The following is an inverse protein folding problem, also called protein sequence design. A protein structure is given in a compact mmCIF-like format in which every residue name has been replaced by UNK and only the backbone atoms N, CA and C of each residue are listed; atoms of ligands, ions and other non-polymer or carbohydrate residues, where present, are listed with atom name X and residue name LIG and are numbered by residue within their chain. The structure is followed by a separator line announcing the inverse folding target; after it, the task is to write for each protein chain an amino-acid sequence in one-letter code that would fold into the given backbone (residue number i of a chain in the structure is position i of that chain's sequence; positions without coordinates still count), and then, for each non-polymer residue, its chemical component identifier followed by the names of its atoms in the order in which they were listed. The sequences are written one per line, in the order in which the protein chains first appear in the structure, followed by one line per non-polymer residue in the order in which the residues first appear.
data_IF_990795220722
#
_entry.id   IF_990795220722
#
_cell.length_a   1.000
_cell.length_b   1.000
_cell.length_c   1.000
_cell.angle_alpha   90.00
_cell.angle_beta   90.00
_cell.angle_gamma   90.00
#
_symmetry.space_group_name_H-M   'P 1'
#
loop_
_entity.id
_entity.type
_entity.pdbx_description
1 polymer ?
#
# COMPACT_ATOMS: atom_id res chain seq x y z
N UNK A 1 -24.57 -2.77 73.63
CA UNK A 1 -22.80 -3.65 73.17
C UNK A 1 -23.57 -4.82 72.32
N UNK A 2 -23.22 -4.86 71.59
CA UNK A 2 -22.06 -4.20 70.41
C UNK A 2 -22.48 -4.73 68.91
N UNK A 3 -22.85 -3.75 68.23
CA UNK A 3 -23.25 -4.33 66.98
C UNK A 3 -21.82 -4.27 65.95
N UNK A 4 -21.81 -5.15 65.32
CA UNK A 4 -20.61 -6.00 64.52
C UNK A 4 -21.00 -5.52 63.12
N UNK A 5 -20.31 -4.57 62.69
CA UNK A 5 -20.33 -4.00 60.95
C UNK A 5 -18.92 -4.82 60.49
N UNK A 6 -19.70 -6.09 59.87
CA UNK A 6 -19.17 -6.28 58.12
C UNK A 6 -18.91 -5.49 57.66
N UNK A 7 -17.51 -5.26 57.23
CA UNK A 7 -16.62 -4.24 56.10
C UNK A 7 -16.24 -5.25 55.13
N UNK A 8 -17.16 -4.71 53.87
CA UNK A 8 -17.20 -5.20 52.60
C UNK A 8 -15.80 -5.30 52.66
N UNK A 9 -14.77 -6.53 52.34
CA UNK A 9 -13.91 -6.11 50.92
C UNK A 9 -13.72 -6.50 49.64
N UNK A 10 -14.12 -5.17 48.77
CA UNK A 10 -14.15 -5.53 47.16
C UNK A 10 -12.93 -5.56 46.82
N UNK A 11 -12.09 -6.24 46.58
CA UNK A 11 -11.23 -6.85 45.48
C UNK A 11 -11.52 -6.28 44.08
N UNK A 12 -11.09 -5.07 43.77
CA UNK A 12 -10.62 -4.27 42.68
C UNK A 12 -9.59 -5.05 42.15
N UNK A 13 -10.35 -6.19 41.51
CA UNK A 13 -9.02 -6.59 40.23
C UNK A 13 -8.97 -5.75 39.32
N UNK A 14 -7.36 -5.47 39.46
CA UNK A 14 -6.94 -4.65 38.45
C UNK A 14 -6.61 -5.21 37.31
N UNK A 15 -7.31 -5.36 36.22
CA UNK A 15 -7.17 -6.20 34.61
C UNK A 15 -6.20 -5.34 34.07
N UNK A 16 -4.55 -6.08 34.61
CA UNK A 16 -3.61 -5.85 33.43
C UNK A 16 -4.28 -6.23 31.87
N UNK A 17 -4.89 -5.28 31.63
CA UNK A 17 -4.95 -5.02 29.93
C UNK A 17 -3.48 -4.76 28.96
N UNK A 18 -3.31 -6.40 29.17
CA UNK A 18 -1.45 -6.39 28.14
C UNK A 18 -1.84 -5.57 27.20
N UNK A 19 -0.99 -4.68 26.67
CA UNK A 19 -0.82 -3.39 25.20
C UNK A 19 -1.11 -4.51 24.36
N UNK A 20 -2.09 -4.60 23.26
CA UNK A 20 -2.44 -5.50 22.20
C UNK A 20 -0.45 -5.48 21.85
N UNK A 21 -0.06 -6.45 21.40
CA UNK A 21 1.02 -7.28 21.01
C UNK A 21 0.71 -6.09 19.53
N UNK A 22 1.53 -5.41 19.14
CA UNK A 22 1.32 -4.35 17.49
C UNK A 22 2.29 -5.68 17.10
N UNK A 23 1.94 -5.56 15.71
CA UNK A 23 3.27 -5.95 14.63
C UNK A 23 4.30 -5.21 14.55
N UNK A 24 5.60 -5.69 14.26
CA UNK A 24 6.73 -4.79 13.68
C UNK A 24 6.33 -4.05 12.66
N UNK A 25 5.89 -4.42 12.10
CA UNK A 25 4.80 -3.42 10.95
C UNK A 25 3.66 -2.02 11.70
N UNK A 26 3.23 -2.69 12.63
CA UNK A 26 2.61 -1.62 13.36
C UNK A 26 3.41 -0.21 13.93
N UNK A 27 4.12 -1.07 14.73
CA UNK A 27 5.59 -0.51 15.55
C UNK A 27 6.28 0.28 14.43
N UNK A 28 6.33 -0.13 13.68
CA UNK A 28 7.37 0.63 12.40
C UNK A 28 6.68 2.01 12.02
N UNK A 29 5.46 1.50 11.46
CA UNK A 29 4.70 2.63 10.96
C UNK A 29 3.97 3.93 12.08
N UNK A 30 3.59 3.35 13.13
CA UNK A 30 3.99 4.34 14.26
C UNK A 30 4.99 5.54 14.44
N UNK A 31 5.76 5.47 14.53
CA UNK A 31 7.27 5.46 14.24
C UNK A 31 7.33 6.71 12.98
N UNK A 32 6.76 6.15 12.03
CA UNK A 32 6.98 7.58 10.58
C UNK A 32 6.31 8.65 10.69
N UNK A 33 6.33 9.31 9.90
CA UNK A 33 5.88 10.90 9.66
C UNK A 33 5.61 11.62 8.50
N UNK A 34 6.18 11.14 7.71
CA UNK A 34 5.85 11.61 6.53
C UNK A 34 5.91 10.48 5.33
N UNK A 35 5.29 11.05 4.42
CA UNK A 35 5.31 9.86 2.67
C UNK A 35 6.75 9.65 2.29
N UNK A 36 7.66 10.30 2.72
CA UNK A 36 8.88 10.06 2.51
C UNK A 36 9.24 8.94 3.55
N UNK A 37 9.06 8.99 4.35
CA UNK A 37 9.28 7.08 5.51
C UNK A 37 8.67 5.80 4.63
N UNK A 38 7.95 6.17 3.95
CA UNK A 38 6.79 5.00 3.18
C UNK A 38 7.43 4.77 1.95
N UNK A 39 8.03 5.52 1.16
CA UNK A 39 8.78 5.89 -0.19
C UNK A 39 10.27 5.13 0.60
N UNK A 40 10.90 6.02 1.54
CA UNK A 40 12.07 5.31 1.94
C UNK A 40 11.97 4.35 2.29
N UNK A 41 11.45 3.14 2.54
CA UNK A 41 11.21 2.13 2.84
C UNK A 41 11.21 1.36 1.75
N UNK A 42 9.77 1.51 1.04
CA UNK A 42 9.61 0.80 -0.60
C UNK A 42 11.15 0.87 -1.00
N UNK A 43 11.77 1.90 -1.50
CA UNK A 43 12.97 2.18 -2.21
C UNK A 43 13.88 1.37 -1.35
N UNK A 44 13.87 1.34 -0.19
CA UNK A 44 15.52 0.01 0.30
C UNK A 44 15.12 -1.10 0.54
N UNK A 45 13.70 -1.40 0.39
CA UNK A 45 13.69 -3.03 0.68
C UNK A 45 12.71 -3.86 -0.36
N UNK A 46 11.76 -3.24 -0.73
CA UNK A 46 11.01 -4.00 -1.69
C UNK A 46 11.71 -4.14 -2.89
N UNK A 47 11.76 -5.48 -3.04
CA UNK A 47 12.38 -5.91 -4.12
C UNK A 47 10.92 -6.50 -5.27
N UNK A 48 10.84 -6.21 -7.07
CA UNK A 48 9.71 -7.14 -7.42
C UNK A 48 10.16 -8.43 -7.82
N UNK A 49 9.10 -8.91 -7.45
CA UNK A 49 9.05 -10.76 -8.23
C UNK A 49 8.12 -11.03 -9.50
N UNK A 50 8.74 -11.29 -9.92
CA UNK A 50 8.77 -11.54 -11.21
C UNK A 50 7.44 -12.55 -11.15
N UNK A 51 8.36 -13.89 -9.91
CA UNK A 51 7.52 -15.15 -9.77
C UNK A 51 5.62 -14.79 -9.01
N UNK A 52 5.87 -13.95 -8.34
CA UNK A 52 4.56 -13.68 -7.81
C UNK A 52 3.61 -13.26 -8.46
N UNK A 53 4.12 -11.88 -9.72
CA UNK A 53 3.47 -11.79 -10.48
C UNK A 53 2.84 -12.21 -11.87
N UNK A 54 3.91 -13.26 -12.02
CA UNK A 54 3.65 -14.10 -12.69
C UNK A 54 1.98 -15.18 -12.07
N UNK A 55 2.27 -15.54 -10.70
CA UNK A 55 1.12 -16.37 -10.30
C UNK A 55 -0.30 -15.68 -10.14
N UNK A 56 -0.23 -14.24 -10.55
CA UNK A 56 -1.33 -12.97 -10.10
C UNK A 56 -1.77 -13.05 -11.55
N UNK A 57 -1.03 -13.26 -12.95
CA UNK A 57 -1.43 -12.86 -13.93
C UNK A 57 -1.98 -14.56 -14.21
N UNK A 58 -1.71 -15.32 -14.00
CA UNK A 58 -2.61 -16.60 -14.10
C UNK A 58 -3.52 -16.88 -13.15
N UNK A 59 -4.34 -15.96 -12.28
CA UNK A 59 -5.03 -15.74 -11.57
C UNK A 59 -6.05 -14.83 -11.70
N UNK A 60 -5.62 -13.78 -12.60
CA UNK A 60 -6.39 -12.87 -13.27
C UNK A 60 -7.03 -13.45 -14.49
N UNK A 61 -6.16 -14.06 -15.32
CA UNK A 61 -6.47 -14.88 -16.76
C UNK A 61 -7.80 -15.60 -16.10
N UNK A 62 -7.65 -16.62 -15.19
CA UNK A 62 -8.80 -17.50 -15.00
C UNK A 62 -9.88 -17.14 -14.28
N UNK A 63 -10.00 -16.04 -13.28
CA UNK A 63 -11.22 -15.67 -12.25
C UNK A 63 -11.47 -13.70 -12.43
N UNK A 64 -10.91 -13.61 -13.81
CA UNK A 64 -10.84 -12.01 -13.91
C UNK A 64 -10.36 -10.97 -13.29
N UNK A 65 -11.31 -9.77 -12.37
CA UNK A 65 -10.42 -8.71 -11.73
C UNK A 65 -10.41 -9.46 -10.27
N UNK A 66 -11.49 -10.80 -9.89
CA UNK A 66 -11.45 -11.05 -8.49
C UNK A 66 -10.33 -11.74 -8.48
N UNK A 67 -9.14 -12.71 -9.00
CA UNK A 67 -8.28 -13.17 -9.29
C UNK A 67 -7.08 -12.21 -8.82
N UNK A 68 -7.20 -11.10 -8.60
CA UNK A 68 -6.20 -10.43 -7.90
C UNK A 68 -5.51 -10.63 -6.35
N UNK A 69 -4.73 -11.07 -6.05
CA UNK A 69 -4.32 -10.99 -4.53
C UNK A 69 -3.79 -10.16 -4.05
N UNK A 70 -3.31 -9.56 -2.93
CA UNK A 70 -2.63 -8.80 -2.55
C UNK A 70 -1.80 -8.90 -1.33
N UNK A 71 -0.44 -8.75 -1.06
CA UNK A 71 -0.05 -8.93 0.07
C UNK A 71 -1.05 -8.17 1.37
N UNK A 72 -1.11 -8.83 2.54
CA UNK A 72 -1.15 -8.12 3.67
C UNK A 72 0.32 -6.59 4.00
N UNK A 73 -0.23 -5.24 4.39
CA UNK A 73 0.92 -4.60 4.56
C UNK A 73 2.13 -5.25 5.66
N UNK A 74 1.72 -6.57 6.52
CA UNK A 74 2.52 -6.69 7.15
C UNK A 74 3.16 -7.87 6.75
N UNK A 75 2.58 -8.78 6.13
CA UNK A 75 3.00 -9.39 4.71
C UNK A 75 4.29 -9.05 4.07
N UNK A 76 4.14 -7.71 3.47
CA UNK A 76 4.98 -7.14 2.60
C UNK A 76 5.77 -6.76 3.89
N UNK A 77 5.76 -6.38 4.83
CA UNK A 77 6.96 -5.65 5.53
C UNK A 77 7.63 -6.64 5.80
N UNK A 78 7.38 -7.53 5.90
CA UNK A 78 8.28 -9.19 6.38
C UNK A 78 9.20 -10.12 5.31
N UNK A 79 8.57 -10.11 4.01
CA UNK A 79 8.54 -10.89 2.76
C UNK A 79 9.60 -9.98 2.28
N UNK A 80 9.75 -8.39 1.93
CA UNK A 80 10.29 -7.16 1.54
C UNK A 80 10.05 -7.38 -0.57
N UNK A 81 8.93 -8.51 -0.88
CA UNK A 81 9.20 -8.86 -2.35
C UNK A 81 7.72 -8.45 -2.69
N UNK A 82 7.30 -8.30 -3.63
CA UNK A 82 5.94 -8.42 -4.59
C UNK A 82 5.90 -7.89 -5.44
N UNK A 83 4.53 -7.75 -6.08
CA UNK A 83 4.27 -7.11 -7.35
C UNK A 83 4.22 -5.60 -7.13
N UNK A 84 3.53 -4.94 -8.17
CA UNK A 84 2.93 -3.43 -7.90
C UNK A 84 1.77 -3.36 -7.07
N UNK A 85 0.80 -4.73 -7.04
CA UNK A 85 -0.43 -4.44 -6.29
C UNK A 85 -0.08 -4.94 -4.40
N UNK A 86 0.88 -5.61 -4.00
CA UNK A 86 1.68 -5.59 -2.99
C UNK A 86 1.93 -4.35 -2.86
N UNK A 87 2.70 -3.25 -3.43
CA UNK A 87 3.35 -2.34 -2.91
C UNK A 87 2.25 -1.23 -3.07
N UNK A 88 1.35 -1.36 -3.03
CA UNK A 88 -0.17 -0.43 -3.23
C UNK A 88 -0.46 -0.44 -2.38
N UNK A 89 -0.90 -1.87 -1.42
CA UNK A 89 -1.74 -2.36 -0.54
C UNK A 89 -0.85 -1.40 0.73
N UNK A 90 0.22 -1.43 0.76
CA UNK A 90 1.42 -1.76 1.71
C UNK A 90 1.43 0.55 1.77
N UNK A 91 1.65 1.20 1.07
CA UNK A 91 1.73 2.06 0.65
C UNK A 91 0.34 2.70 1.40
N UNK A 92 -0.71 2.47 0.33
CA UNK A 92 -1.79 2.80 1.05
C UNK A 92 -2.46 2.78 2.33
N UNK A 93 -1.98 1.67 3.29
CA UNK A 93 -2.33 1.39 4.64
C UNK A 93 -0.90 2.01 5.71
N UNK A 94 0.05 2.19 5.14
CA UNK A 94 0.80 2.96 5.95
C UNK A 94 0.69 4.27 5.79
N UNK A 95 0.30 5.63 4.41
CA UNK A 95 0.09 6.39 4.21
C UNK A 95 -1.24 7.23 5.13
N UNK A 96 -2.39 6.40 5.19
CA UNK A 96 -3.42 6.64 5.47
C UNK A 96 -3.13 6.90 7.12
N UNK A 97 -2.23 5.75 7.78
CA UNK A 97 -1.74 5.52 9.37
C UNK A 97 -0.68 6.54 9.80
N UNK A 98 -0.39 7.09 8.95
CA UNK A 98 1.16 8.38 9.45
C UNK A 98 -0.37 9.39 9.25
N UNK A 99 -0.87 9.74 8.25
CA UNK A 99 -1.70 10.85 8.20
C UNK A 99 -3.53 10.28 7.39
N UNK A 100 -4.13 10.59 7.75
CA UNK A 100 -5.72 10.50 7.31
C UNK A 100 -5.53 11.61 5.69
N UNK A 101 -5.14 12.67 6.30
CA UNK A 101 -5.24 13.42 5.15
C UNK A 101 -4.91 13.63 4.47
N UNK A 102 -3.83 12.11 3.80
CA UNK A 102 -3.23 11.65 2.35
C UNK A 102 -4.22 11.54 1.87
N UNK A 103 -5.56 10.86 2.46
CA UNK A 103 -6.12 10.43 1.35
C UNK A 103 -5.65 9.15 0.32
N UNK A 104 -5.03 8.43 0.84
CA UNK A 104 -3.92 7.57 -0.37
C UNK A 104 -5.30 6.74 -0.56
N UNK A 105 -5.05 6.07 -1.97
CA UNK A 105 -5.99 5.52 -2.77
C UNK A 105 -5.48 4.81 -3.88
N UNK A 106 -5.39 3.78 -4.29
CA UNK A 106 -5.04 2.92 -5.66
C UNK A 106 -5.44 3.49 -7.02
N UNK A 107 -4.60 3.53 -7.73
CA UNK A 107 -5.02 4.18 -8.91
C UNK A 107 -4.46 2.54 -9.66
N UNK A 108 -5.12 2.62 -10.69
CA UNK A 108 -5.30 1.51 -11.87
C UNK A 108 -4.77 2.47 -13.44
N UNK A 109 -3.68 1.41 -13.80
CA UNK A 109 -2.87 2.05 -15.22
C UNK A 109 -3.62 1.22 -16.49
N UNK A 110 -4.31 1.39 -17.04
CA UNK A 110 -4.38 0.18 -18.27
C UNK A 110 -2.85 0.37 -18.77
N UNK A 111 -2.23 -0.70 -19.88
CA UNK A 111 -1.55 -0.41 -20.85
C UNK A 111 -1.80 -0.96 -22.35
N UNK A 112 -1.90 -0.51 -22.88
CA UNK A 112 -2.28 -0.70 -24.21
C UNK A 112 -1.78 -1.86 -24.88
N UNK A 113 -0.27 -1.99 -24.62
CA UNK A 113 0.92 -2.65 -25.82
C UNK A 113 1.30 -3.86 -24.46
N UNK A 114 0.92 -3.94 -23.39
CA UNK A 114 1.16 -5.24 -22.81
C UNK A 114 0.14 -6.18 -22.06
N UNK A 115 0.16 -7.35 -22.15
CA UNK A 115 -0.18 -8.15 -20.95
C UNK A 115 -1.05 -7.82 -19.69
N UNK A 116 -0.07 -6.75 -18.97
CA UNK A 116 0.04 -6.36 -17.71
C UNK A 116 -0.25 -5.09 -17.30
N UNK A 117 -1.57 -4.71 -17.02
CA UNK A 117 -1.62 -3.70 -16.30
C UNK A 117 -0.68 -3.54 -15.00
N UNK A 118 -1.06 -1.98 -14.35
CA UNK A 118 -0.32 -1.61 -13.34
C UNK A 118 -1.02 -0.82 -12.21
N UNK A 119 -0.77 -0.47 -10.89
CA UNK A 119 -1.23 -0.04 -9.78
C UNK A 119 -0.51 0.64 -9.08
N UNK A 120 -0.50 1.83 -8.76
CA UNK A 120 0.12 2.47 -8.01
C UNK A 120 -0.46 3.31 -7.02
N UNK A 121 -0.04 3.76 -5.88
CA UNK A 121 -0.73 4.47 -4.57
C UNK A 121 -0.96 5.88 -4.91
N UNK A 122 -2.08 6.99 -4.96
CA UNK A 122 -1.84 8.42 -5.00
C UNK A 122 -2.46 8.87 -4.10
N UNK A 123 -1.52 10.15 -3.53
CA UNK A 123 -1.70 10.62 -2.40
C UNK A 123 -2.11 12.00 -2.27
N UNK A 124 -2.52 12.64 -1.27
CA UNK A 124 -2.62 14.24 -1.56
C UNK A 124 -2.00 14.81 -0.43
N UNK A 125 -1.16 15.92 -0.66
CA UNK A 125 0.14 16.72 0.23
C UNK A 125 0.37 18.34 -0.26
N UNK A 126 -0.36 18.93 0.37
CA UNK A 126 -0.54 20.14 -0.07
C UNK A 126 -1.24 20.50 -1.01
N UNK A 127 -2.55 20.08 -0.91
CA UNK A 127 -3.52 20.17 -1.83
C UNK A 127 -2.84 19.85 -3.41
N UNK A 128 -2.00 19.25 -3.54
CA UNK A 128 -1.47 18.36 -4.54
C UNK A 128 -1.44 17.21 -4.45
N UNK A 129 -1.25 16.44 -5.33
CA UNK A 129 -1.65 14.70 -5.88
C UNK A 129 -0.38 14.48 -6.20
N UNK A 130 0.26 13.22 -5.55
CA UNK A 130 1.22 12.83 -5.44
C UNK A 130 1.56 11.17 -5.69
N UNK A 131 2.05 10.90 -6.53
CA UNK A 131 2.32 8.96 -6.82
C UNK A 131 3.59 8.77 -6.49
N UNK A 132 3.09 7.91 -5.59
CA UNK A 132 4.07 6.29 -5.23
C UNK A 132 3.93 5.32 -5.90
N UNK A 133 5.16 5.03 -6.51
CA UNK A 133 5.21 3.68 -7.47
C UNK A 133 6.55 3.29 -7.65
N UNK A 134 6.55 2.19 -6.83
CA UNK A 134 7.83 0.83 -6.29
C UNK A 134 7.41 -0.14 -6.87
N UNK A 135 6.56 -0.88 -7.46
CA UNK A 135 6.25 -2.02 -7.85
C UNK A 135 6.52 -2.75 -9.29
N UNK A 136 7.50 -1.90 -9.44
CA UNK A 136 7.66 -1.98 -10.72
C UNK A 136 9.04 -2.90 -11.14
N UNK A 137 8.76 -3.85 -12.17
CA UNK A 137 9.99 -4.66 -12.84
C UNK A 137 11.04 -3.71 -13.44
N UNK A 138 12.19 -4.64 -13.91
CA UNK A 138 13.46 -3.96 -14.40
C UNK A 138 13.23 -3.43 -15.89
N UNK A 139 12.33 -3.55 -16.84
CA UNK A 139 11.47 -3.01 -17.65
C UNK A 139 10.94 -2.26 -17.40
N UNK A 140 10.58 -1.92 -16.43
CA UNK A 140 9.90 -0.45 -16.43
C UNK A 140 10.24 0.62 -14.83
N UNK A 141 11.88 0.33 -15.09
CA UNK A 141 12.26 0.94 -13.89
C UNK A 141 12.42 2.49 -13.75
N UNK A 142 12.34 3.20 -15.16
CA UNK A 142 12.36 4.60 -15.11
C UNK A 142 10.94 5.17 -14.36
N UNK A 143 9.85 4.31 -14.41
CA UNK A 143 8.79 4.60 -13.32
C UNK A 143 8.87 4.63 -12.14
N UNK A 144 9.64 4.10 -11.38
CA UNK A 144 9.67 3.88 -10.02
C UNK A 144 10.35 5.22 -9.12
N UNK A 145 9.19 5.60 -8.43
CA UNK A 145 9.74 6.66 -7.47
C UNK A 145 8.08 7.32 -7.11
N UNK A 146 8.64 8.48 -6.23
CA UNK A 146 7.71 9.83 -6.45
C UNK A 146 7.42 10.67 -6.87
N UNK A 147 5.88 10.86 -8.08
CA UNK A 147 5.92 11.79 -8.50
C UNK A 147 4.93 12.70 -8.35
N UNK A 148 4.86 13.65 -9.20
CA UNK A 148 4.00 14.91 -8.53
C UNK A 148 5.53 16.30 -7.86
N UNK A 149 4.71 17.46 -7.63
CA UNK A 149 3.64 17.75 -7.42
C UNK A 149 2.44 17.48 -8.70
N UNK A 150 1.49 16.98 -9.04
CA UNK A 150 0.19 17.51 -9.62
C UNK A 150 -1.15 17.82 -9.33
N UNK A 151 -1.77 18.12 -10.60
CA UNK A 151 -2.80 18.77 -10.20
C UNK A 151 -4.12 17.63 -10.69
N UNK A 152 -4.05 17.02 -10.93
CA UNK A 152 -4.61 15.38 -11.58
C UNK A 152 -4.20 14.18 -11.86
N UNK A 153 -4.43 13.16 -12.18
CA UNK A 153 -4.34 11.66 -12.65
C UNK A 153 -3.96 12.12 -13.84
N UNK A 154 -4.42 12.98 -14.84
CA UNK A 154 -3.94 13.27 -16.13
C UNK A 154 -2.24 13.98 -16.15
N UNK A 155 -2.26 14.67 -15.26
CA UNK A 155 -0.35 15.09 -15.75
C UNK A 155 -0.23 14.08 -15.46
N UNK A 156 0.03 12.83 -14.56
CA UNK A 156 0.66 11.35 -13.99
C UNK A 156 0.43 10.72 -15.28
N UNK A 157 -0.97 10.80 -16.00
CA UNK A 157 -0.44 9.86 -17.61
C UNK A 157 -0.13 10.32 -18.32
N UNK A 158 0.07 11.87 -18.43
CA UNK A 158 1.29 12.70 -19.91
C UNK A 158 2.41 12.43 -19.09
N UNK A 159 3.11 12.34 -17.92
CA UNK A 159 4.58 11.53 -17.80
C UNK A 159 4.69 10.08 -17.87
N UNK A 160 3.59 9.46 -17.76
CA UNK A 160 3.95 8.10 -18.15
C UNK A 160 4.30 7.66 -19.95
N UNK A 161 3.35 8.91 -20.40
CA UNK A 161 3.67 8.71 -21.68
C UNK A 161 4.77 9.29 -22.60
N UNK A 162 5.59 10.11 -21.72
CA UNK A 162 7.03 10.49 -22.07
C UNK A 162 8.02 9.55 -21.93
N UNK A 163 8.07 8.41 -20.94
CA UNK A 163 8.58 7.48 -20.73
C UNK A 163 8.40 6.00 -22.26
N UNK A 164 9.70 5.96 -22.57
CA UNK A 164 9.60 5.12 -24.16
C UNK A 164 10.04 3.53 -22.78
N UNK A 165 9.18 2.70 -22.26
CA UNK A 165 8.97 1.10 -22.07
C UNK A 165 8.66 0.21 -22.91
N UNK A 166 9.33 -0.71 -22.28
CA UNK A 166 9.44 -2.30 -23.18
C UNK A 166 7.65 -2.41 -22.79
N UNK A 167 6.79 -3.28 -23.91
CA UNK A 167 5.78 -3.48 -23.53
C UNK A 167 4.91 -2.86 -22.84
N UNK A 168 4.86 -1.09 -23.27
CA UNK A 168 3.97 -0.53 -22.18
C UNK A 168 3.92 0.80 -22.79
N UNK A 169 2.38 1.02 -22.84
CA UNK A 169 1.99 2.18 -23.17
C UNK A 169 0.54 2.64 -22.79
N UNK A 170 0.85 3.66 -22.44
CA UNK A 170 -0.18 4.43 -21.34
C UNK A 170 -1.35 4.85 -22.07
N UNK A 171 -2.96 4.20 -21.36
CA UNK A 171 -3.83 4.31 -22.23
C UNK A 171 -4.87 4.68 -21.00
N UNK A 172 -5.30 4.47 -19.73
CA UNK A 172 -6.01 5.50 -18.81
C UNK A 172 -5.22 5.12 -17.20
N UNK A 173 -5.72 6.44 -16.93
CA UNK A 173 -4.96 5.80 -15.29
C UNK A 173 -6.00 6.60 -14.88
N UNK A 174 -6.54 6.08 -13.56
CA UNK A 174 -7.87 6.30 -12.99
C UNK A 174 -7.61 5.33 -11.15
N UNK A 175 -8.51 6.08 -10.41
CA UNK A 175 -8.62 5.94 -9.22
C UNK A 175 -9.95 4.45 -9.14
N UNK A 176 -9.33 3.37 -8.87
CA UNK A 176 -9.93 1.88 -8.54
C UNK A 176 -9.73 0.98 -7.18
N UNK A 177 -10.98 0.89 -6.62
CA UNK A 177 -10.46 0.09 -5.58
C UNK A 177 -9.84 -1.37 -6.14
N UNK A 178 -9.16 -1.91 -5.24
CA UNK A 178 -8.46 -2.92 -5.65
C UNK A 178 -9.43 -3.76 -5.78
N UNK A 179 -10.16 -5.02 -7.19
CA UNK A 179 -11.06 -5.40 -6.96
C UNK A 179 -11.03 -7.13 -6.34
N UNK A 180 -10.00 -7.40 -5.69
CA UNK A 180 -9.54 -8.82 -5.34
C UNK A 180 -8.97 -8.66 -3.99
N UNK A 181 -8.58 -9.88 -3.26
CA UNK A 181 -8.46 -10.12 -1.76
C UNK A 181 -7.08 -10.03 -1.51
N UNK A 182 -7.23 -9.70 -0.17
CA UNK A 182 -5.73 -9.64 0.75
C UNK A 182 -5.38 -11.52 0.67
N UNK A 183 -4.14 -11.48 1.11
CA UNK A 183 -3.61 -13.08 1.68
C UNK A 183 -3.78 -12.61 3.53
#
# INVERSE_FOLDING_TARGET
MKAVQLFGALLLGLLLISPANSSEYAQTVSGWRSYENVAGWLKRNFSFSRSRQKVIQERLRKQGPAGLLVRSPENLFRQKKGYCGDSVNFAQDALNRIDPAYNARPVFIRNRQGPTNHWVTAFEHDDKLYILDYGVGRNWSAMAGIHGPYESLDNYRDFLATLKLRKFEVDRVFFRNMPGEED
#
